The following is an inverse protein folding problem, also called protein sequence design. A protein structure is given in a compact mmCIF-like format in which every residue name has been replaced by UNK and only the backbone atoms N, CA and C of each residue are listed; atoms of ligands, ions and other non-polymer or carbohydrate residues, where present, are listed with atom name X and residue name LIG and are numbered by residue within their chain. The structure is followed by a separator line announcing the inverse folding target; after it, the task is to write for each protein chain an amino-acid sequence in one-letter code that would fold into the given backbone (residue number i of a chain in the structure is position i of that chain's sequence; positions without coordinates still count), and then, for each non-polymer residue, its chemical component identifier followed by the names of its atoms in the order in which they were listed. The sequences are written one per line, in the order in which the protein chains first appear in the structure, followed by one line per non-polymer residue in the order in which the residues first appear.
data_IF_000531537097
#
_entry.id   IF_000531537097
#
_cell.length_a   1.000
_cell.length_b   1.000
_cell.length_c   1.000
_cell.angle_alpha   90.00
_cell.angle_beta   90.00
_cell.angle_gamma   90.00
#
_symmetry.space_group_name_H-M   'P 1'
#
loop_
_entity.id
_entity.type
_entity.pdbx_description
1 polymer ?
#
# COMPACT_ATOMS: atom_id res chain seq x y z
N UNK A 1 -50.53 35.26 -8.89
CA UNK A 1 -49.76 36.90 -7.79
C UNK A 1 -49.76 36.23 -6.84
N UNK A 2 -47.95 36.14 -6.19
CA UNK A 2 -47.49 35.80 -5.13
C UNK A 2 -46.66 36.76 -4.90
N UNK A 3 -46.73 37.77 -3.88
CA UNK A 3 -45.83 38.60 -3.07
C UNK A 3 -44.30 38.53 -2.88
N UNK A 4 -43.47 39.29 -3.33
CA UNK A 4 -42.04 39.54 -2.73
C UNK A 4 -42.47 39.68 -1.76
N UNK A 5 -41.47 39.42 -0.83
CA UNK A 5 -40.72 39.48 0.72
C UNK A 5 -39.51 39.62 0.52
N UNK A 6 -39.48 41.15 -0.15
CA UNK A 6 -37.80 41.84 -0.12
C UNK A 6 -37.41 41.93 1.81
N UNK A 7 -35.98 41.65 2.09
CA UNK A 7 -35.62 42.06 3.38
C UNK A 7 -35.49 41.37 4.21
N UNK A 8 -33.90 41.13 4.37
CA UNK A 8 -33.46 40.85 5.91
C UNK A 8 -31.95 40.79 5.20
N UNK A 9 -31.26 41.87 4.97
CA UNK A 9 -29.72 42.07 4.89
C UNK A 9 -28.98 41.91 6.28
N UNK A 10 -28.39 40.65 6.67
CA UNK A 10 -27.40 40.66 7.90
C UNK A 10 -26.74 41.97 7.81
N UNK A 11 -26.99 42.62 8.68
CA UNK A 11 -26.07 44.20 9.10
C UNK A 11 -24.72 43.16 9.56
N UNK A 12 -24.00 43.53 8.83
CA UNK A 12 -22.51 43.66 8.98
C UNK A 12 -21.66 44.74 10.59
N UNK A 13 -21.97 43.37 11.50
CA UNK A 13 -21.20 43.67 12.73
C UNK A 13 -19.77 44.41 12.39
N UNK A 14 -18.98 46.05 12.29
CA UNK A 14 -17.82 45.89 11.79
C UNK A 14 -16.95 45.08 13.34
N UNK A 15 -16.15 44.30 12.66
CA UNK A 15 -15.20 43.78 13.24
C UNK A 15 -14.21 44.60 13.99
N UNK A 16 -14.40 44.59 14.94
CA UNK A 16 -13.20 45.18 16.01
C UNK A 16 -11.85 44.82 15.68
N UNK A 17 -11.49 44.76 14.78
CA UNK A 17 -10.08 45.29 14.55
C UNK A 17 -8.86 45.54 16.15
N UNK A 18 -8.98 43.97 16.58
CA UNK A 18 -8.33 44.04 17.53
C UNK A 18 -6.66 44.55 17.32
N UNK A 19 -6.27 45.89 17.63
CA UNK A 19 -5.12 46.44 17.51
C UNK A 19 -4.17 45.48 17.90
N UNK A 20 -3.32 44.81 16.93
CA UNK A 20 -2.68 43.72 17.57
C UNK A 20 -1.15 44.23 18.11
N UNK A 21 -0.90 44.69 19.30
CA UNK A 21 -0.18 45.74 20.56
C UNK A 21 1.05 45.24 19.17
N UNK A 22 2.26 46.15 18.86
CA UNK A 22 3.65 45.51 18.61
C UNK A 22 4.53 44.54 19.14
N UNK A 23 4.50 43.08 18.86
CA UNK A 23 5.39 42.82 19.57
C UNK A 23 6.21 42.58 19.69
N UNK A 24 6.70 42.61 21.04
CA UNK A 24 7.88 43.47 21.91
C UNK A 24 9.08 42.70 21.98
N UNK A 25 9.71 42.53 20.67
CA UNK A 25 10.52 41.59 20.10
C UNK A 25 11.64 41.37 21.59
N UNK A 26 12.07 42.87 21.69
CA UNK A 26 13.33 42.71 22.79
C UNK A 26 12.57 42.61 24.61
N UNK A 27 11.44 42.77 24.51
CA UNK A 27 11.20 42.01 26.03
C UNK A 27 11.22 40.39 26.02
N UNK A 28 10.88 39.77 24.86
CA UNK A 28 10.76 38.50 24.66
C UNK A 28 12.15 37.89 24.91
N UNK A 29 13.33 38.47 24.34
CA UNK A 29 14.75 38.10 24.35
C UNK A 29 15.27 38.32 25.66
N UNK A 30 14.99 39.13 26.54
CA UNK A 30 15.14 39.49 27.95
C UNK A 30 14.88 38.68 28.78
N UNK A 31 13.35 38.14 28.35
CA UNK A 31 13.24 37.11 29.33
C UNK A 31 13.68 36.00 29.22
N UNK A 32 14.13 35.13 28.15
CA UNK A 32 15.02 33.92 27.42
C UNK A 32 16.44 34.26 28.33
N UNK A 33 16.95 35.22 28.63
CA UNK A 33 18.65 35.26 28.49
C UNK A 33 18.66 34.93 30.36
N UNK A 34 17.93 34.61 30.96
CA UNK A 34 17.74 35.02 32.64
C UNK A 34 17.38 32.96 33.13
N UNK A 35 17.44 32.30 32.60
CA UNK A 35 17.34 30.91 32.66
C UNK A 35 18.94 30.60 32.93
N UNK A 36 19.81 30.79 34.42
CA UNK A 36 20.60 29.92 35.10
C UNK A 36 20.46 28.04 34.76
N UNK A 37 21.83 27.74 33.69
CA UNK A 37 21.73 26.31 33.68
C UNK A 37 22.54 26.10 34.67
N UNK A 38 21.46 25.67 35.90
CA UNK A 38 20.91 24.98 37.22
C UNK A 38 22.12 23.48 36.79
N UNK A 39 23.41 22.72 37.11
CA UNK A 39 23.62 21.54 37.04
C UNK A 39 22.23 20.37 37.01
N UNK A 40 21.91 20.24 36.12
CA UNK A 40 20.82 18.66 35.64
C UNK A 40 21.70 17.79 36.37
N UNK A 41 20.88 17.52 37.77
CA UNK A 41 21.47 15.85 38.05
C UNK A 41 21.54 14.98 37.55
N UNK A 42 22.70 14.02 37.07
CA UNK A 42 22.41 12.93 36.35
C UNK A 42 21.38 12.67 36.38
N UNK A 43 20.21 12.51 35.27
CA UNK A 43 18.87 11.98 35.47
C UNK A 43 19.02 10.19 35.30
N UNK A 44 18.03 10.31 36.33
CA UNK A 44 18.10 8.55 36.45
C UNK A 44 18.32 7.67 35.48
N UNK A 45 17.33 8.51 34.26
CA UNK A 45 17.89 7.80 33.02
C UNK A 45 19.20 6.82 32.52
N UNK A 46 20.38 8.17 33.12
CA UNK A 46 21.23 7.89 32.55
C UNK A 46 22.32 6.94 33.21
N UNK A 47 21.96 6.51 34.67
CA UNK A 47 22.20 5.65 35.94
C UNK A 47 21.60 4.13 34.76
N UNK A 48 20.78 3.81 34.19
CA UNK A 48 19.68 2.85 33.93
C UNK A 48 20.47 2.80 32.41
N UNK A 49 21.01 3.67 31.91
CA UNK A 49 21.78 2.92 30.46
C UNK A 49 23.11 2.52 30.95
N UNK A 50 23.92 2.81 31.89
CA UNK A 50 25.32 2.67 31.82
C UNK A 50 24.92 1.05 32.67
N UNK A 51 23.78 0.82 33.76
CA UNK A 51 23.60 -0.33 34.23
C UNK A 51 23.44 -1.37 33.38
N UNK A 52 22.35 -0.99 32.17
CA UNK A 52 22.10 -2.18 31.68
C UNK A 52 23.35 -2.45 30.31
N UNK A 53 24.34 -1.44 30.21
CA UNK A 53 25.42 -2.21 29.74
C UNK A 53 26.43 -2.77 30.18
N UNK A 54 26.48 -2.99 31.70
CA UNK A 54 27.68 -3.74 32.66
C UNK A 54 26.42 -4.60 32.28
N UNK A 55 25.54 -5.43 32.16
CA UNK A 55 24.68 -6.63 32.95
C UNK A 55 24.77 -7.42 31.30
N UNK A 56 25.01 -6.28 30.01
CA UNK A 56 24.95 -6.70 28.63
C UNK A 56 26.22 -7.27 28.54
N UNK A 57 27.55 -6.58 29.00
CA UNK A 57 29.00 -7.18 28.75
C UNK A 57 29.16 -8.33 29.73
N UNK A 58 28.43 -8.38 31.18
CA UNK A 58 28.72 -9.41 31.87
C UNK A 58 27.88 -10.70 31.40
N UNK A 59 26.70 -10.73 30.74
CA UNK A 59 26.16 -12.08 30.13
C UNK A 59 27.08 -12.18 28.86
N UNK A 60 27.57 -10.92 28.01
CA UNK A 60 29.00 -11.81 26.98
C UNK A 60 29.73 -12.21 27.51
N UNK A 61 30.27 -12.02 28.69
CA UNK A 61 31.68 -12.27 29.38
C UNK A 61 31.07 -14.41 29.42
N UNK A 62 30.13 -14.24 30.23
CA UNK A 62 29.21 -15.59 30.95
C UNK A 62 28.57 -16.12 29.64
N UNK A 63 28.43 -16.02 28.59
CA UNK A 63 28.23 -16.49 27.42
C UNK A 63 29.33 -17.09 26.45
N UNK A 64 30.31 -16.69 26.13
CA UNK A 64 31.71 -16.86 25.26
C UNK A 64 32.32 -17.90 26.26
N UNK A 65 32.62 -17.93 27.55
CA UNK A 65 32.93 -18.43 28.51
C UNK A 65 32.49 -19.79 28.72
N UNK A 66 31.22 -20.13 29.24
CA UNK A 66 30.51 -21.28 29.11
C UNK A 66 29.69 -21.72 27.94
N UNK A 67 29.37 -21.13 26.97
CA UNK A 67 28.09 -21.57 26.07
C UNK A 67 28.87 -21.93 24.66
N UNK A 68 29.74 -20.93 24.56
CA UNK A 68 29.94 -20.46 23.13
C UNK A 68 30.53 -21.89 22.70
N UNK A 69 31.45 -22.68 23.14
CA UNK A 69 32.23 -23.79 23.07
C UNK A 69 31.05 -24.86 22.08
N UNK A 70 29.91 -24.72 22.40
CA UNK A 70 29.10 -25.99 22.01
C UNK A 70 28.20 -25.49 20.74
N UNK A 71 28.49 -24.22 20.01
CA UNK A 71 27.87 -23.40 19.07
C UNK A 71 29.07 -22.93 17.86
N UNK A 72 28.61 -22.77 16.82
CA UNK A 72 29.48 -22.36 15.43
C UNK A 72 29.50 -20.72 15.71
N UNK A 73 30.70 -20.25 14.88
CA UNK A 73 30.67 -18.89 15.07
C UNK A 73 29.44 -17.94 14.29
N UNK A 74 28.33 -18.75 13.63
CA UNK A 74 27.38 -17.92 12.88
C UNK A 74 26.45 -17.60 13.97
N UNK A 75 26.43 -18.91 14.95
CA UNK A 75 25.39 -18.73 15.93
C UNK A 75 25.38 -18.16 17.13
N UNK A 76 27.13 -17.78 17.67
CA UNK A 76 27.71 -17.03 18.71
C UNK A 76 27.59 -15.58 18.30
N UNK A 77 28.44 -15.34 17.17
CA UNK A 77 27.74 -14.16 16.82
C UNK A 77 26.12 -13.85 16.99
N UNK A 78 25.03 -14.46 16.40
CA UNK A 78 23.52 -14.15 16.43
C UNK A 78 23.40 -13.61 17.84
N UNK A 79 23.61 -14.95 18.58
CA UNK A 79 23.54 -14.40 19.92
C UNK A 79 24.02 -12.99 20.39
N UNK A 80 25.41 -12.80 20.51
CA UNK A 80 25.55 -11.15 20.70
C UNK A 80 24.78 -10.27 19.62
N UNK A 81 24.62 -10.01 18.57
CA UNK A 81 23.44 -9.58 18.25
C UNK A 81 22.14 -9.19 18.45
N UNK A 82 21.38 -10.42 19.11
CA UNK A 82 20.36 -10.51 19.63
C UNK A 82 20.62 -9.77 21.15
N UNK A 83 21.45 -10.11 22.16
CA UNK A 83 21.40 -9.43 23.52
C UNK A 83 21.44 -7.69 23.21
N UNK A 84 22.73 -7.20 22.32
CA UNK A 84 22.62 -6.37 21.88
C UNK A 84 21.60 -5.66 21.49
N UNK A 85 20.54 -5.74 20.40
CA UNK A 85 19.24 -5.58 20.30
C UNK A 85 18.43 -5.30 21.38
N UNK A 86 18.37 -6.54 21.93
CA UNK A 86 17.16 -6.41 23.45
C UNK A 86 18.13 -5.11 24.57
N UNK A 87 19.05 -4.62 24.87
CA UNK A 87 19.67 -3.58 25.69
C UNK A 87 19.67 -2.08 24.86
N UNK A 88 19.49 -2.22 23.39
CA UNK A 88 19.09 -1.27 22.62
C UNK A 88 17.83 -1.17 22.47
N UNK A 89 16.53 -1.65 22.89
CA UNK A 89 15.64 -1.56 22.97
C UNK A 89 15.16 -1.39 24.00
N UNK A 90 15.55 -2.31 25.10
CA UNK A 90 15.50 -1.54 26.88
C UNK A 90 15.75 -0.40 27.34
N UNK A 91 16.60 -0.09 26.53
CA UNK A 91 17.14 1.62 26.60
C UNK A 91 16.35 2.60 26.08
N UNK A 92 15.62 2.32 24.92
CA UNK A 92 15.17 2.96 24.15
C UNK A 92 13.80 3.50 24.63
N UNK A 93 13.05 2.42 25.50
CA UNK A 93 11.90 2.51 25.71
C UNK A 93 11.86 3.23 28.00
N UNK A 94 13.44 3.08 28.07
CA UNK A 94 13.37 4.12 29.18
C UNK A 94 13.38 5.67 29.00
N UNK A 95 13.93 6.11 27.60
CA UNK A 95 13.93 7.31 27.28
C UNK A 95 12.90 7.71 26.77
N UNK A 96 11.73 6.97 26.22
CA UNK A 96 10.49 7.91 26.19
C UNK A 96 9.44 8.36 27.23
N UNK A 97 8.96 9.70 27.04
CA UNK A 97 8.22 9.58 28.10
C UNK A 97 7.26 8.84 28.60
N UNK A 98 6.74 9.00 29.82
CA UNK A 98 5.29 8.29 30.46
C UNK A 98 4.35 9.28 29.95
N UNK A 99 3.85 9.97 29.47
CA UNK A 99 2.88 10.58 29.52
C UNK A 99 1.71 9.82 28.06
N UNK A 100 0.48 10.07 28.19
CA UNK A 100 -0.20 9.06 27.12
C UNK A 100 -0.06 8.96 25.67
N UNK A 101 0.88 9.99 25.14
CA UNK A 101 1.27 9.75 24.17
C UNK A 101 2.56 9.04 23.81
N UNK A 102 3.60 9.10 25.18
CA UNK A 102 4.63 8.65 25.51
C UNK A 102 3.93 6.72 25.98
N UNK A 103 2.72 6.19 26.11
CA UNK A 103 2.39 5.21 26.37
C UNK A 103 2.44 4.35 25.37
N UNK A 104 1.65 5.30 23.88
CA UNK A 104 1.53 4.44 22.94
C UNK A 104 3.26 4.21 22.02
N UNK A 105 3.42 5.25 22.27
CA UNK A 105 5.19 5.14 21.56
C UNK A 105 6.21 3.82 22.11
N UNK A 106 5.89 3.71 23.46
CA UNK A 106 6.73 2.32 24.38
C UNK A 106 5.73 1.46 23.91
N UNK A 107 4.50 1.29 23.73
CA UNK A 107 3.71 0.09 23.69
C UNK A 107 4.13 -0.47 21.96
N UNK A 108 4.23 0.47 21.19
CA UNK A 108 4.99 0.24 19.92
C UNK A 108 6.45 -0.22 19.45
N UNK A 109 7.48 0.56 20.79
CA UNK A 109 8.54 0.21 20.73
C UNK A 109 8.87 -1.51 21.52
N UNK A 110 7.86 -1.42 22.24
CA UNK A 110 7.65 -2.96 23.23
C UNK A 110 8.01 -4.07 22.01
N UNK A 111 6.61 -3.82 21.73
CA UNK A 111 6.33 -4.24 20.10
C UNK A 111 7.39 -4.96 19.48
N UNK A 112 7.96 -4.14 19.25
CA UNK A 112 9.41 -3.87 17.94
C UNK A 112 10.46 -5.02 18.73
N UNK A 113 10.52 -4.79 20.06
CA UNK A 113 11.24 -5.76 21.06
C UNK A 113 11.48 -7.39 20.73
N UNK A 114 9.50 -7.51 21.06
CA UNK A 114 9.14 -9.13 21.20
C UNK A 114 9.74 -9.26 19.81
N UNK A 115 9.13 -8.67 18.88
CA UNK A 115 8.92 -9.31 17.11
C UNK A 115 10.68 -9.58 17.44
N UNK A 116 11.74 -8.39 17.31
CA UNK A 116 13.25 -9.33 17.37
C UNK A 116 13.30 -10.13 17.97
N UNK A 117 12.82 -10.05 19.40
CA UNK A 117 13.00 -11.32 20.03
C UNK A 117 12.61 -12.85 19.31
N UNK A 118 11.23 -12.21 18.69
CA UNK A 118 10.49 -13.89 18.06
C UNK A 118 11.43 -13.91 16.95
N UNK A 119 12.25 -13.21 16.10
CA UNK A 119 12.87 -13.46 15.07
C UNK A 119 14.10 -14.27 15.27
N UNK A 120 14.97 -13.87 16.57
CA UNK A 120 15.72 -14.72 17.24
C UNK A 120 15.79 -15.72 17.50
N UNK A 121 14.97 -16.22 18.16
CA UNK A 121 13.91 -17.50 18.20
C UNK A 121 13.66 -18.33 17.34
N UNK A 122 12.68 -17.88 16.47
CA UNK A 122 12.48 -18.36 15.22
C UNK A 122 13.66 -19.07 14.32
N UNK A 123 14.99 -17.84 14.11
CA UNK A 123 16.02 -18.20 13.29
C UNK A 123 16.58 -19.46 13.64
N UNK A 124 17.06 -19.68 15.32
CA UNK A 124 17.61 -20.29 16.12
C UNK A 124 17.02 -21.96 16.03
N UNK A 125 15.35 -22.02 16.19
CA UNK A 125 15.24 -23.47 16.47
C UNK A 125 14.37 -23.34 15.53
N UNK A 126 13.21 -22.91 14.64
CA UNK A 126 12.41 -23.73 13.49
C UNK A 126 13.00 -22.69 12.39
N UNK A 127 13.98 -22.30 11.95
CA UNK A 127 14.49 -22.10 10.52
C UNK A 127 15.17 -23.17 9.63
N UNK A 128 15.61 -24.02 10.39
CA UNK A 128 16.39 -25.57 9.60
C UNK A 128 14.89 -26.52 8.85
N UNK A 129 13.70 -26.34 9.47
CA UNK A 129 13.02 -26.86 8.47
C UNK A 129 12.29 -26.35 7.63
N UNK A 130 12.66 -24.97 7.22
CA UNK A 130 12.00 -24.31 6.02
C UNK A 130 12.60 -23.59 5.14
N UNK A 131 12.13 -23.18 4.00
CA UNK A 131 13.08 -23.19 2.81
C UNK A 131 13.49 -21.40 2.96
N UNK A 132 14.41 -20.88 2.03
CA UNK A 132 14.69 -19.44 2.15
C UNK A 132 13.75 -18.59 2.35
N UNK A 133 12.46 -18.94 1.09
CA UNK A 133 11.61 -18.20 1.19
C UNK A 133 10.52 -18.17 1.73
N UNK A 134 9.62 -18.86 2.47
CA UNK A 134 9.10 -19.67 3.43
C UNK A 134 9.66 -18.89 4.85
N UNK A 135 10.88 -18.42 5.01
CA UNK A 135 11.56 -17.99 6.02
C UNK A 135 11.83 -16.55 5.88
N UNK A 136 11.51 -15.77 5.15
CA UNK A 136 11.11 -14.35 4.58
C UNK A 136 9.66 -14.54 5.02
N UNK A 137 8.82 -15.29 4.10
CA UNK A 137 7.72 -14.70 4.44
C UNK A 137 7.00 -14.61 5.59
N UNK A 138 7.65 -16.14 6.40
CA UNK A 138 7.49 -16.03 8.16
C UNK A 138 8.16 -14.41 8.51
N UNK A 139 9.03 -14.03 8.52
CA UNK A 139 9.68 -12.73 9.06
C UNK A 139 8.73 -11.68 8.40
N UNK A 140 8.51 -11.38 7.13
CA UNK A 140 7.72 -10.63 6.81
C UNK A 140 5.94 -10.17 7.49
N UNK A 141 5.39 -11.42 7.60
CA UNK A 141 4.21 -12.00 8.37
C UNK A 141 4.11 -11.49 9.71
N UNK A 142 5.28 -11.88 10.14
CA UNK A 142 5.46 -11.17 11.95
C UNK A 142 5.45 -10.23 11.78
N UNK A 143 6.24 -8.67 10.93
CA UNK A 143 6.62 -7.79 10.78
C UNK A 143 4.99 -7.19 10.23
N UNK A 144 3.98 -7.35 9.87
CA UNK A 144 2.83 -7.10 9.61
C UNK A 144 1.70 -7.21 10.52
N UNK A 145 1.78 -8.03 11.69
CA UNK A 145 0.63 -8.80 12.62
C UNK A 145 1.40 -7.53 13.42
N UNK A 146 2.70 -7.08 14.25
CA UNK A 146 3.22 -6.42 14.68
C UNK A 146 2.67 -4.51 14.18
N UNK A 147 2.87 -4.96 12.48
CA UNK A 147 2.10 -3.47 12.23
C UNK A 147 0.56 -2.96 12.42
N UNK A 148 -0.52 -4.65 12.31
CA UNK A 148 -1.59 -4.35 12.65
C UNK A 148 -2.13 -3.79 13.93
N UNK A 149 -1.24 -4.34 15.00
CA UNK A 149 -0.97 -4.23 16.25
C UNK A 149 -1.25 -2.55 16.56
N UNK A 150 -0.07 -2.18 16.07
CA UNK A 150 0.33 -0.71 16.21
C UNK A 150 -1.01 0.41 15.44
N UNK A 151 -1.31 -0.33 14.39
CA UNK A 151 -2.54 0.31 13.54
C UNK A 151 -3.86 0.17 14.87
N UNK A 152 -3.98 -0.68 15.85
CA UNK A 152 -4.81 -0.84 16.64
C UNK A 152 -4.83 0.07 17.72
N UNK A 153 -3.31 0.34 18.39
CA UNK A 153 -2.76 1.53 19.10
C UNK A 153 -3.29 2.81 18.88
N UNK A 154 -2.79 3.37 17.39
CA UNK A 154 -2.41 4.41 17.09
C UNK A 154 -3.80 4.91 16.49
N UNK A 155 -4.71 4.29 16.08
CA UNK A 155 -5.90 4.71 14.82
C UNK A 155 -6.99 4.30 16.05
N UNK A 156 -7.65 5.71 16.20
CA UNK A 156 -8.77 5.89 17.53
C UNK A 156 -9.80 4.41 17.02
N UNK A 157 -10.45 3.63 17.89
CA UNK A 157 -11.08 3.61 17.88
C UNK A 157 -12.84 3.96 17.51
N UNK A 158 -13.27 5.10 17.81
CA UNK A 158 -14.74 5.85 17.75
C UNK A 158 -14.56 6.93 17.15
N UNK A 159 -15.96 7.13 16.09
CA UNK A 159 -15.68 7.83 15.35
C UNK A 159 -15.60 7.88 13.94
N UNK A 160 -15.69 8.86 12.88
CA UNK A 160 -15.09 8.50 11.89
C UNK A 160 -13.81 7.75 11.03
N UNK A 161 -12.95 7.61 12.38
CA UNK A 161 -11.83 7.00 12.29
C UNK A 161 -12.13 5.20 12.27
N UNK A 162 -12.96 5.20 12.39
CA UNK A 162 -13.13 3.43 12.37
C UNK A 162 -13.44 3.03 11.19
N UNK A 163 -13.52 3.00 10.15
CA UNK A 163 -13.51 3.14 9.15
C UNK A 163 -11.62 2.64 8.85
N UNK A 164 -11.10 3.84 8.65
CA UNK A 164 -9.76 3.42 8.77
C UNK A 164 -9.22 2.55 9.29
N UNK A 165 -9.21 2.02 10.25
CA UNK A 165 -9.06 1.19 11.48
C UNK A 165 -9.08 -0.14 10.80
N UNK A 166 -10.74 -0.10 10.76
CA UNK A 166 -11.01 -1.56 9.65
C UNK A 166 -10.08 -2.01 8.55
N UNK A 167 -10.56 -0.66 7.90
CA UNK A 167 -9.67 -0.92 6.30
C UNK A 167 -8.20 -1.47 6.31
N UNK A 168 -7.50 -0.95 7.53
CA UNK A 168 -6.13 -0.74 7.57
C UNK A 168 -5.59 -2.20 8.08
N UNK A 169 -6.40 -2.70 9.39
CA UNK A 169 -5.76 -4.32 9.64
C UNK A 169 -6.47 -5.14 8.51
N UNK A 170 -7.45 -5.21 7.62
CA UNK A 170 -7.97 -5.96 6.50
C UNK A 170 -7.42 -5.76 5.41
N UNK A 171 -6.19 -4.88 4.91
CA UNK A 171 -5.32 -4.60 4.31
C UNK A 171 -4.26 -5.40 4.32
N UNK A 172 -3.74 -5.14 6.04
CA UNK A 172 -2.25 -5.60 6.87
C UNK A 172 -2.65 -6.99 6.63
N UNK A 173 -4.26 -7.47 7.33
CA UNK A 173 -4.37 -8.85 7.41
C UNK A 173 -4.22 -9.69 5.48
N UNK A 174 -4.71 -9.32 4.86
CA UNK A 174 -4.43 -9.72 3.57
C UNK A 174 -3.36 -9.77 2.96
N UNK A 175 -2.25 -8.56 3.28
CA UNK A 175 -0.97 -8.77 3.19
C UNK A 175 -0.08 -9.48 3.57
N UNK A 176 -0.15 -9.90 5.20
CA UNK A 176 0.36 -11.12 5.79
C UNK A 176 -0.37 -12.27 4.88
N UNK A 177 -1.63 -12.60 4.36
CA UNK A 177 -2.00 -13.54 3.84
C UNK A 177 -1.38 -14.22 2.45
N UNK A 178 -0.89 -12.73 1.72
CA UNK A 178 -0.19 -13.07 0.27
C UNK A 178 1.16 -13.50 0.63
N UNK A 179 1.68 -12.49 2.12
CA UNK A 179 2.88 -13.20 1.92
C UNK A 179 3.20 -14.62 2.57
N UNK A 180 2.33 -15.15 3.86
CA UNK A 180 2.58 -16.36 4.12
C UNK A 180 2.13 -17.26 2.66
N UNK A 181 1.33 -16.81 1.93
CA UNK A 181 0.67 -17.97 0.85
C UNK A 181 1.57 -17.93 -0.15
N UNK A 182 2.47 -17.05 -0.75
CA UNK A 182 3.44 -17.38 -2.05
C UNK A 182 4.30 -18.31 -1.72
N UNK A 183 5.09 -18.42 -0.61
CA UNK A 183 6.46 -19.43 -0.29
C UNK A 183 5.68 -20.83 0.11
N UNK A 184 4.61 -21.14 0.62
CA UNK A 184 4.16 -22.02 0.73
C UNK A 184 2.79 -23.03 -0.03
N UNK A 185 2.67 -21.98 -1.27
CA UNK A 185 1.32 -22.57 -1.67
C UNK A 185 1.95 -23.77 -2.78
N UNK A 186 3.40 -24.19 -2.74
CA UNK A 186 3.78 -25.48 -3.74
C UNK A 186 3.66 -26.66 -2.78
N UNK A 187 3.81 -26.28 -1.51
CA UNK A 187 3.56 -27.03 -0.39
C UNK A 187 1.87 -27.94 -0.08
N UNK A 188 1.43 -26.98 -0.62
CA UNK A 188 -0.31 -27.20 -0.83
C UNK A 188 -1.10 -27.79 -2.22
N UNK A 189 0.35 -28.28 -2.75
CA UNK A 189 -0.14 -29.37 -3.57
C UNK A 189 -1.10 -28.17 -5.19
N UNK A 190 -0.90 -26.73 -4.78
CA UNK A 190 -1.81 -26.62 -5.63
C UNK A 190 -0.77 -26.06 -6.72
N UNK A 191 -1.56 -26.06 -7.71
CA UNK A 191 -0.76 -25.63 -9.46
C UNK A 191 -1.11 -24.33 -9.51
N UNK A 192 0.01 -23.77 -10.62
CA UNK A 192 -0.04 -21.93 -10.19
C UNK A 192 -1.44 -21.45 -10.37
N UNK A 193 -2.35 -22.26 -11.29
CA UNK A 193 -3.53 -21.25 -11.89
C UNK A 193 -4.46 -21.78 -10.31
N UNK A 194 -4.36 -22.77 -9.97
CA UNK A 194 -5.16 -22.41 -8.34
C UNK A 194 -4.89 -21.72 -7.51
N UNK A 195 -3.28 -21.12 -7.72
CA UNK A 195 -2.63 -20.10 -6.64
C UNK A 195 -3.14 -19.23 -6.78
N UNK A 196 -3.13 -18.69 -8.03
CA UNK A 196 -3.48 -17.24 -8.93
C UNK A 196 -4.95 -17.46 -8.36
N UNK A 197 -5.99 -18.15 -8.46
CA UNK A 197 -7.36 -17.90 -8.73
C UNK A 197 -7.44 -17.64 -6.66
N UNK A 198 -6.64 -18.35 -5.68
CA UNK A 198 -6.86 -18.32 -4.58
C UNK A 198 -6.22 -16.87 -4.05
N UNK A 199 -5.15 -16.21 -4.62
CA UNK A 199 -5.03 -14.84 -4.62
C UNK A 199 -5.66 -14.19 -5.12
N UNK A 200 -6.53 -14.22 -6.25
CA UNK A 200 -7.51 -12.95 -7.08
C UNK A 200 -8.65 -13.53 -5.54
N UNK A 201 -9.07 -14.26 -5.28
CA UNK A 201 -10.00 -14.60 -4.42
C UNK A 201 -9.85 -13.91 -3.23
N UNK A 202 -8.67 -14.27 -2.50
CA UNK A 202 -8.33 -13.35 -1.08
C UNK A 202 -8.33 -11.61 -1.50
N UNK A 203 -8.21 -11.64 -2.73
CA UNK A 203 -7.84 -9.88 -3.37
C UNK A 203 -9.60 -9.26 -2.82
N UNK A 204 -10.37 -10.32 -4.08
CA UNK A 204 -11.89 -9.56 -3.97
C UNK A 204 -12.29 -9.80 -2.00
N UNK A 205 -12.11 -10.25 -1.48
CA UNK A 205 -12.62 -10.67 -0.19
C UNK A 205 -11.81 -9.62 0.99
N UNK A 206 -10.53 -8.77 0.51
CA UNK A 206 -9.89 -7.59 0.76
C UNK A 206 -10.30 -6.70 0.37
N UNK A 207 -11.15 -6.65 -1.18
CA UNK A 207 -11.29 -5.52 -1.59
C UNK A 207 -12.74 -5.03 -0.48
N UNK A 208 -13.88 -6.25 -0.44
CA UNK A 208 -14.51 -6.56 0.58
C UNK A 208 -14.18 -5.70 1.96
N UNK A 209 -13.44 -6.15 2.69
CA UNK A 209 -13.13 -5.47 3.98
C UNK A 209 -12.92 -4.45 4.11
N UNK A 210 -12.06 -4.15 2.96
CA UNK A 210 -11.24 -2.25 3.21
C UNK A 210 -12.58 -1.83 2.72
N UNK A 211 -13.40 -1.99 1.42
CA UNK A 211 -14.60 -0.55 0.99
C UNK A 211 -15.36 -0.76 1.79
N UNK A 212 -16.39 -1.92 2.44
CA UNK A 212 -17.51 -1.88 3.96
C UNK A 212 -17.43 -1.14 4.73
N UNK A 213 -16.76 -0.42 5.20
CA UNK A 213 -16.05 -0.07 6.50
C UNK A 213 -16.79 1.67 5.58
N UNK A 214 -16.42 1.58 4.55
CA UNK A 214 -16.83 3.29 3.54
C UNK A 214 -17.90 3.64 2.73
N UNK A 215 -18.72 2.17 2.79
CA UNK A 215 -19.65 2.49 2.06
C UNK A 215 -21.11 3.90 2.65
N UNK A 216 -20.74 4.45 3.44
CA UNK A 216 -21.76 5.46 3.60
C UNK A 216 -20.78 6.79 3.43
N UNK A 217 -19.66 6.84 3.42
CA UNK A 217 -18.79 8.39 3.27
C UNK A 217 -18.14 8.11 1.79
N UNK A 218 -18.29 7.07 1.01
CA UNK A 218 -18.33 7.02 -1.02
C UNK A 218 -19.37 7.77 -1.14
N UNK A 219 -19.90 8.79 -0.86
CA UNK A 219 -20.18 9.37 -1.59
C UNK A 219 -19.96 10.29 -2.52
N UNK A 220 -19.65 9.75 -3.79
CA UNK A 220 -18.91 10.59 -4.89
C UNK A 220 -19.61 11.30 -5.54
N UNK A 221 -19.21 12.60 -4.89
CA UNK A 221 -19.82 13.66 -5.39
C UNK A 221 -19.14 14.18 -6.58
N UNK A 222 -19.85 13.43 -8.00
CA UNK A 222 -18.95 13.69 -8.92
C UNK A 222 -20.35 14.94 -9.52
N UNK A 223 -19.49 16.01 -9.98
CA UNK A 223 -20.12 17.36 -10.17
C UNK A 223 -20.32 17.29 -11.74
N UNK A 224 -21.19 15.52 -12.30
CA UNK A 224 -20.91 15.47 -13.22
C UNK A 224 -22.76 14.82 -13.56
N UNK A 225 -23.48 15.63 -13.83
CA UNK A 225 -24.91 15.31 -13.91
C UNK A 225 -25.68 14.29 -13.40
N UNK A 226 -26.70 14.36 -14.14
CA UNK A 226 -27.62 13.24 -14.10
C UNK A 226 -27.19 11.60 -14.47
N UNK A 227 -26.74 10.50 -13.56
CA UNK A 227 -26.21 9.12 -13.57
C UNK A 227 -24.85 9.22 -13.79
N UNK A 228 -23.75 10.16 -13.34
CA UNK A 228 -22.99 9.65 -13.19
C UNK A 228 -22.16 8.77 -12.26
N UNK A 229 -23.11 8.67 -11.28
CA UNK A 229 -23.25 7.62 -10.00
C UNK A 229 -23.25 6.72 -10.54
N UNK A 230 -24.42 6.14 -10.93
CA UNK A 230 -24.76 4.77 -11.45
C UNK A 230 -23.66 4.48 -12.40
N UNK A 231 -22.87 5.02 -13.05
CA UNK A 231 -22.11 5.07 -13.66
C UNK A 231 -20.67 4.13 -13.57
N UNK A 232 -20.25 4.43 -12.31
CA UNK A 232 -19.41 4.46 -11.25
C UNK A 232 -19.89 3.11 -10.97
N UNK A 233 -20.53 2.82 -10.16
CA UNK A 233 -21.68 1.63 -9.70
C UNK A 233 -21.33 0.41 -10.44
N UNK A 234 -22.05 0.56 -11.82
CA UNK A 234 -21.59 0.00 -12.76
C UNK A 234 -20.46 -0.65 -13.17
N UNK A 235 -19.19 0.04 -13.24
CA UNK A 235 -17.79 0.34 -13.09
C UNK A 235 -17.73 -0.63 -12.39
N UNK A 236 -17.65 -0.39 -11.32
CA UNK A 236 -17.08 -1.28 -9.78
C UNK A 236 -17.95 -2.89 -9.99
N UNK A 237 -19.29 -2.86 -10.29
CA UNK A 237 -19.44 -4.26 -10.63
C UNK A 237 -19.15 -4.80 -11.43
N UNK A 238 -19.08 -4.23 -13.00
CA UNK A 238 -18.33 -4.67 -14.47
C UNK A 238 -16.58 -5.38 -14.06
N UNK A 239 -16.12 -4.44 -12.36
CA UNK A 239 -14.77 -5.00 -12.54
C UNK A 239 -14.62 -6.34 -11.48
N UNK A 240 -15.60 -6.18 -10.64
CA UNK A 240 -15.76 -7.40 -9.94
C UNK A 240 -15.88 -8.75 -10.40
N UNK A 241 -17.56 -8.34 -11.13
CA UNK A 241 -17.72 -9.44 -12.28
C UNK A 241 -16.57 -9.97 -12.83
N UNK A 242 -15.96 -9.35 -13.89
CA UNK A 242 -14.17 -9.84 -14.30
C UNK A 242 -13.10 -10.16 -13.79
N UNK A 243 -12.90 -10.17 -12.39
CA UNK A 243 -12.13 -10.70 -11.56
C UNK A 243 -12.57 -11.77 -11.10
N UNK A 244 -13.76 -11.89 -10.93
CA UNK A 244 -14.90 -13.60 -10.40
C UNK A 244 -14.61 -14.25 -11.67
N UNK A 245 -14.75 -14.09 -12.51
CA UNK A 245 -14.41 -15.20 -14.04
C UNK A 245 -13.02 -15.28 -13.96
N UNK A 246 -12.28 -14.32 -14.04
CA UNK A 246 -10.73 -15.00 -14.05
C UNK A 246 -10.35 -15.94 -12.80
N UNK A 247 -11.13 -15.48 -12.09
CA UNK A 247 -10.66 -16.66 -10.48
C UNK A 247 -11.72 -18.15 -11.35
N UNK A 248 -13.31 -17.75 -11.68
CA UNK A 248 -13.34 -19.18 -12.19
C UNK A 248 -12.83 -20.08 -13.32
N UNK A 249 -12.12 -18.81 -14.26
CA UNK A 249 -11.43 -19.50 -15.27
C UNK A 249 -10.08 -20.40 -14.93
N UNK A 250 -9.09 -19.80 -13.67
CA UNK A 250 -8.25 -19.92 -13.17
C UNK A 250 -8.47 -21.42 -12.26
N UNK A 251 -9.76 -21.57 -11.87
CA UNK A 251 -10.14 -22.83 -10.81
C UNK A 251 -10.53 -23.69 -11.75
N UNK A 252 -10.92 -23.73 -12.89
CA UNK A 252 -11.76 -24.94 -13.80
C UNK A 252 -11.70 -24.92 -15.06
N UNK A 253 -11.28 -23.97 -15.76
CA UNK A 253 -10.63 -23.90 -17.10
C UNK A 253 -9.17 -24.23 -18.02
N UNK A 254 -8.37 -23.25 -16.87
CA UNK A 254 -7.08 -23.10 -17.35
C UNK A 254 -6.17 -24.22 -17.48
N UNK A 255 -6.35 -25.63 -16.75
CA UNK A 255 -5.62 -26.92 -16.80
C UNK A 255 -5.70 -27.78 -18.31
N UNK A 256 -7.27 -27.16 -19.15
CA UNK A 256 -7.75 -27.71 -20.12
C UNK A 256 -6.72 -26.45 -21.43
N UNK A 257 -5.80 -25.45 -20.91
CA UNK A 257 -5.20 -24.75 -22.38
C UNK A 257 -3.84 -24.52 -21.49
N UNK A 258 -2.84 -24.24 -22.90
CA UNK A 258 -1.42 -24.19 -22.95
C UNK A 258 -1.50 -22.55 -21.56
N UNK A 259 0.02 -22.50 -21.03
CA UNK A 259 0.19 -21.32 -20.46
C UNK A 259 -0.13 -19.97 -21.48
N UNK A 260 0.24 -20.09 -22.31
CA UNK A 260 0.04 -18.95 -23.22
C UNK A 260 -1.62 -18.86 -23.85
N UNK A 261 -2.44 -19.83 -23.85
CA UNK A 261 -3.72 -19.76 -24.32
C UNK A 261 -4.54 -19.11 -22.88
N UNK A 262 -4.14 -19.79 -21.78
CA UNK A 262 -4.87 -18.98 -20.85
C UNK A 262 -4.26 -17.65 -20.90
N UNK A 263 -3.06 -17.29 -20.87
CA UNK A 263 -2.65 -15.60 -21.10
C UNK A 263 -3.58 -14.45 -21.93
N UNK A 264 -3.70 -15.11 -23.16
CA UNK A 264 -4.55 -14.79 -24.40
C UNK A 264 -6.33 -15.13 -24.19
N UNK A 265 -6.49 -16.15 -23.35
CA UNK A 265 -8.17 -15.56 -22.57
C UNK A 265 -8.38 -14.30 -21.35
N UNK A 266 -7.34 -14.22 -20.87
CA UNK A 266 -7.40 -13.32 -19.73
C UNK A 266 -7.16 -11.63 -20.32
N UNK A 267 -6.28 -11.64 -21.62
CA UNK A 267 -5.98 -10.64 -22.81
C UNK A 267 -7.75 -10.23 -23.09
N UNK A 268 -8.42 -10.97 -23.96
CA UNK A 268 -9.92 -11.06 -24.72
C UNK A 268 -10.46 -10.48 -23.46
N UNK A 269 -10.93 -11.19 -21.68
CA UNK A 269 -11.59 -10.90 -21.37
C UNK A 269 -11.38 -9.38 -20.74
N UNK A 270 -10.71 -9.11 -20.89
CA UNK A 270 -9.99 -7.55 -20.69
C UNK A 270 -10.62 -6.52 -21.63
N UNK A 271 -10.15 -6.84 -22.95
CA UNK A 271 -10.38 -6.40 -23.95
C UNK A 271 -12.29 -6.05 -23.97
N UNK A 272 -13.06 -7.26 -23.30
CA UNK A 272 -14.61 -7.46 -23.68
C UNK A 272 -14.89 -6.51 -22.03
N UNK A 273 -14.19 -6.64 -21.13
CA UNK A 273 -14.52 -5.78 -20.08
C UNK A 273 -14.37 -4.16 -20.40
N UNK A 274 -13.21 -4.01 -20.86
CA UNK A 274 -12.80 -2.49 -21.41
C UNK A 274 -14.12 -2.43 -22.37
N UNK A 275 -13.81 -2.80 -23.53
CA UNK A 275 -15.07 -2.23 -24.40
C UNK A 275 -16.51 -2.47 -23.67
N UNK A 276 -16.82 -2.88 -22.54
CA UNK A 276 -18.42 -2.55 -22.09
C UNK A 276 -18.21 -1.12 -21.62
N UNK A 277 -16.51 -1.39 -20.35
CA UNK A 277 -16.42 0.19 -19.69
C UNK A 277 -16.49 1.12 -20.92
N UNK A 278 -15.70 1.37 -21.92
CA UNK A 278 -16.11 2.28 -22.96
C UNK A 278 -17.38 2.91 -23.48
N UNK A 279 -18.36 1.75 -23.52
CA UNK A 279 -19.90 1.70 -23.91
C UNK A 279 -20.12 2.39 -23.15
N UNK A 280 -20.34 2.39 -22.04
CA UNK A 280 -20.92 3.32 -20.80
C UNK A 280 -20.44 4.13 -20.39
N UNK A 281 -18.90 4.96 -20.36
CA UNK A 281 -18.80 6.24 -20.11
C UNK A 281 -18.34 6.78 -21.46
N UNK A 282 -18.79 6.31 -22.69
CA UNK A 282 -18.60 7.06 -24.23
C UNK A 282 -19.93 8.09 -24.18
N UNK A 283 -21.17 7.78 -23.66
CA UNK A 283 -22.51 8.56 -24.28
C UNK A 283 -21.72 9.86 -23.17
N UNK A 284 -21.44 10.25 -22.08
CA UNK A 284 -20.85 10.93 -21.27
C UNK A 284 -20.01 12.12 -21.44
N UNK A 285 -18.73 11.39 -21.80
CA UNK A 285 -17.68 11.91 -22.06
C UNK A 285 -17.93 12.52 -23.34
N UNK A 286 -18.93 12.13 -24.24
CA UNK A 286 -19.06 12.73 -25.29
C UNK A 286 -19.99 14.63 -24.99
N UNK A 287 -21.19 14.46 -23.58
CA UNK A 287 -21.65 15.66 -23.57
C UNK A 287 -20.63 16.69 -23.01
N UNK A 288 -19.41 16.13 -22.31
CA UNK A 288 -18.83 16.94 -21.93
C UNK A 288 -17.76 17.92 -22.89
N UNK A 289 -17.51 17.75 -24.33
CA UNK A 289 -16.66 18.40 -25.46
C UNK A 289 -15.28 17.62 -25.09
N UNK A 290 -15.02 16.31 -24.23
CA UNK A 290 -14.01 15.54 -24.21
C UNK A 290 -13.80 15.17 -25.84
N UNK A 291 -13.00 15.65 -26.65
CA UNK A 291 -13.21 15.58 -28.19
C UNK A 291 -12.58 13.87 -28.69
N UNK A 292 -12.85 13.28 -29.83
CA UNK A 292 -12.80 12.46 -30.39
C UNK A 292 -11.02 12.12 -30.05
N UNK A 293 -10.32 13.07 -29.77
CA UNK A 293 -8.32 12.80 -30.03
C UNK A 293 -8.21 11.80 -28.48
N UNK A 294 -9.22 11.91 -27.28
CA UNK A 294 -8.78 10.77 -26.68
C UNK A 294 -9.09 9.49 -26.36
N UNK A 295 -10.16 9.48 -27.65
CA UNK A 295 -10.90 8.15 -28.25
C UNK A 295 -9.99 7.54 -29.31
N UNK A 296 -8.73 7.93 -29.92
CA UNK A 296 -8.15 7.56 -30.78
C UNK A 296 -6.77 6.60 -29.87
N UNK A 297 -6.24 7.08 -29.35
CA UNK A 297 -5.11 6.96 -28.55
C UNK A 297 -5.92 5.17 -27.25
N UNK A 298 -7.10 5.43 -27.17
CA UNK A 298 -7.74 4.55 -26.37
C UNK A 298 -8.10 3.45 -27.53
N UNK A 299 -8.53 3.50 -28.36
CA UNK A 299 -8.41 2.63 -29.57
C UNK A 299 -7.65 1.82 -30.24
N UNK A 300 -6.63 2.44 -30.42
CA UNK A 300 -4.91 1.86 -30.43
C UNK A 300 -4.79 0.86 -29.16
N UNK A 301 -5.03 0.95 -27.95
CA UNK A 301 -4.71 0.26 -27.00
C UNK A 301 -5.38 -0.68 -27.08
N UNK A 302 -7.23 -0.66 -27.62
CA UNK A 302 -7.54 -2.18 -27.53
C UNK A 302 -7.08 -2.94 -28.85
N UNK A 303 -6.96 -2.28 -29.90
CA UNK A 303 -6.86 -3.06 -31.33
C UNK A 303 -5.57 -3.55 -30.90
N UNK A 304 -4.04 -3.61 -30.49
CA UNK A 304 -3.23 -3.91 -29.76
C UNK A 304 -3.04 -4.94 -29.13
N UNK A 305 -4.13 -4.88 -27.95
CA UNK A 305 -4.73 -5.78 -26.85
C UNK A 305 -5.33 -7.43 -27.96
N UNK A 306 -5.84 -6.54 -28.96
CA UNK A 306 -6.68 -7.64 -29.60
C UNK A 306 -5.32 -8.50 -30.90
N UNK A 307 -4.43 -7.81 -31.03
CA UNK A 307 -3.30 -8.57 -31.55
C UNK A 307 -2.45 -9.53 -30.85
N UNK A 308 -2.16 -9.00 -29.43
CA UNK A 308 -1.26 -9.73 -28.61
C UNK A 308 -2.39 -10.81 -28.25
N UNK A 309 -4.01 -11.02 -28.12
CA UNK A 309 -4.62 -11.78 -27.88
C UNK A 309 -4.70 -13.30 -28.90
N UNK A 310 -4.35 -12.52 -29.84
CA UNK A 310 -4.37 -13.41 -31.29
C UNK A 310 -3.11 -13.82 -30.98
N UNK A 311 -2.05 -13.07 -30.93
CA UNK A 311 -0.89 -13.96 -30.55
C UNK A 311 -0.96 -15.21 -29.62
N UNK A 312 -0.87 -14.46 -28.78
CA UNK A 312 -0.94 -15.76 -27.38
C UNK A 312 -1.59 -17.23 -27.80
N UNK A 313 -2.57 -16.53 -28.38
CA UNK A 313 -4.28 -17.52 -28.50
C UNK A 313 -3.43 -18.65 -30.17
N UNK A 314 -2.99 -18.22 -31.01
CA UNK A 314 -2.47 -19.01 -32.42
C UNK A 314 -0.90 -19.41 -32.30
N UNK A 315 -0.10 -18.41 -31.95
CA UNK A 315 1.77 -18.48 -31.90
C UNK A 315 2.28 -18.68 -31.47
N UNK A 316 1.98 -18.24 -29.87
CA UNK A 316 3.26 -18.12 -28.92
C UNK A 316 3.57 -19.62 -28.02
N UNK A 317 2.76 -20.86 -28.93
CA UNK A 317 3.24 -21.92 -27.94
C UNK A 317 4.60 -22.56 -29.31
N UNK A 318 4.55 -21.81 -30.29
CA UNK A 318 5.13 -22.05 -31.10
C UNK A 318 7.08 -21.75 -30.62
N UNK A 319 6.86 -20.79 -29.98
CA UNK A 319 8.01 -19.93 -28.99
C UNK A 319 8.60 -19.97 -27.29
N UNK A 320 9.61 -19.72 -27.53
CA UNK A 320 9.67 -19.99 -25.65
C UNK A 320 9.73 -18.47 -25.28
N UNK A 321 9.15 -18.44 -23.87
CA UNK A 321 8.75 -17.71 -23.29
C UNK A 321 10.07 -15.58 -23.54
N UNK A 322 11.50 -15.88 -24.16
CA UNK A 322 12.22 -15.03 -24.08
C UNK A 322 11.43 -14.51 -25.32
N UNK A 323 11.20 -15.33 -26.29
CA UNK A 323 10.95 -15.21 -27.55
C UNK A 323 9.29 -14.37 -27.83
N UNK A 324 8.53 -14.72 -26.83
CA UNK A 324 7.42 -14.42 -26.59
C UNK A 324 7.17 -12.74 -26.02
N UNK A 325 8.15 -12.59 -24.87
CA UNK A 325 8.28 -11.35 -24.31
C UNK A 325 8.55 -10.27 -25.28
N UNK A 326 10.30 -10.55 -26.39
CA UNK A 326 10.37 -9.58 -27.50
C UNK A 326 9.22 -9.45 -28.32
N UNK A 327 8.71 -10.18 -28.63
CA UNK A 327 7.51 -10.10 -29.60
C UNK A 327 6.25 -8.71 -28.81
N UNK A 328 5.96 -9.22 -27.29
CA UNK A 328 5.29 -8.11 -26.59
C UNK A 328 5.92 -6.68 -26.83
N UNK A 329 7.45 -6.86 -26.23
CA UNK A 329 8.50 -5.56 -26.33
C UNK A 329 8.28 -4.66 -27.66
N UNK A 330 8.52 -5.28 -29.12
CA UNK A 330 8.20 -4.89 -30.36
C UNK A 330 7.04 -4.70 -30.71
N UNK A 331 5.86 -5.61 -30.28
CA UNK A 331 4.56 -4.75 -30.49
C UNK A 331 4.59 -3.45 -29.90
N UNK A 332 4.85 -3.23 -28.53
CA UNK A 332 4.37 -1.87 -27.62
C UNK A 332 5.30 -1.03 -27.89
N UNK A 333 6.48 -1.02 -28.92
CA UNK A 333 7.22 -0.20 -28.97
C UNK A 333 6.43 0.77 -30.95
N UNK A 334 6.38 -0.01 -31.72
CA UNK A 334 5.27 0.20 -32.62
C UNK A 334 4.12 0.77 -31.95
N UNK A 335 3.06 0.63 -31.24
CA UNK A 335 2.04 1.17 -30.71
C UNK A 335 2.33 1.98 -29.64
N UNK A 336 3.77 2.15 -29.50
CA UNK A 336 3.69 3.68 -28.94
C UNK A 336 4.48 4.93 -29.72
N UNK A 337 4.95 4.24 -30.91
CA UNK A 337 5.23 5.16 -31.68
C UNK A 337 4.28 5.48 -32.47
N UNK A 338 2.97 5.05 -32.69
CA UNK A 338 2.45 5.36 -33.85
C UNK A 338 1.16 6.40 -32.70
N UNK A 339 1.21 5.88 -31.62
CA UNK A 339 0.43 6.49 -30.74
C UNK A 339 1.43 8.23 -30.65
N UNK A 340 2.74 8.16 -30.19
CA UNK A 340 3.51 9.27 -30.28
C UNK A 340 3.79 9.89 -31.73
N UNK A 341 3.83 9.70 -32.43
CA UNK A 341 3.19 10.56 -33.95
C UNK A 341 1.66 10.80 -33.81
N UNK A 342 1.02 10.28 -33.54
CA UNK A 342 -0.59 11.11 -33.53
C UNK A 342 -0.63 12.30 -32.26
N UNK A 343 -0.19 11.97 -31.29
CA UNK A 343 0.41 13.29 -30.88
C UNK A 343 1.14 14.42 -30.94
N UNK A 344 2.71 13.91 -31.60
CA UNK A 344 3.32 15.00 -31.74
C UNK A 344 2.56 15.71 -33.16
N UNK A 345 2.25 15.67 -33.95
CA UNK A 345 1.15 16.60 -34.57
C UNK A 345 -0.20 17.54 -34.10
N UNK A 346 -0.43 16.68 -32.77
CA UNK A 346 -1.09 18.48 -31.88
C UNK A 346 0.02 19.23 -31.40
N UNK A 347 0.29 18.91 -31.06
CA UNK A 347 1.96 19.77 -30.74
C UNK A 347 2.30 20.67 -31.66
N UNK A 348 2.36 20.40 -32.48
CA UNK A 348 2.84 21.13 -34.00
C UNK A 348 1.22 22.15 -34.04
N UNK A 349 0.16 21.57 -34.44
CA UNK A 349 -1.22 22.47 -33.96
C UNK A 349 -1.11 23.52 -33.31
N UNK A 350 -0.78 23.21 -31.94
CA UNK A 350 -0.37 24.20 -30.49
C UNK A 350 0.43 25.08 -31.17
N UNK A 351 1.63 25.01 -31.82
CA UNK A 351 2.20 25.97 -31.75
C UNK A 351 2.34 26.75 -33.21
N UNK A 352 1.10 26.35 -33.58
CA UNK A 352 0.51 27.24 -34.79
C UNK A 352 -0.58 28.22 -34.39
N UNK A 353 -0.86 27.57 -33.37
CA UNK A 353 -1.77 28.79 -32.68
C UNK A 353 -0.96 30.06 -32.34
N UNK A 354 -0.63 31.14 -32.93
CA UNK A 354 0.37 32.20 -32.80
C UNK A 354 -0.57 32.98 -31.44
N UNK A 355 0.14 32.83 -30.51
CA UNK A 355 -0.73 33.85 -29.49
C UNK A 355 0.22 35.26 -29.58
N UNK A 356 -0.38 35.81 -30.64
CA UNK A 356 -0.35 36.96 -30.31
C UNK A 356 -1.31 37.57 -30.49
N UNK A 357 -1.73 38.18 -29.02
CA UNK A 357 -3.15 39.28 -28.63
C UNK A 357 -2.62 39.42 -27.24
#
# INVERSE_FOLDING_TARGET
MKSNNEDDAPSAEPSKDAEKEPFDLEDEIKKKSGKKHGHKKPTLKAYASMVSFIVWMAFLILWLFFFAGNYGIFENIAVVIVALLVVVALNALLWIPSDREGIKAKTSAVGALIWLVFLAIWIIFFSAGFGIYENIGIALASLLIVGAFNVLLWVPGHGDAWGARVSAIGGIGWLTFIVLFIPFANDLGLDAYHAVAVILTSFLLMVGVVALPWRKEMRIEVDAGEGAEKRVKLSIVGFILWVVFIIIWMWFFAGMFSGNQNVGTILLSFVIFGLAALGLWLPWARVRGEGPESWFSISIGFAWLVVLTLWFWFFADSFNAYQNFAVFLISLLIVAAIAGAAQWKKLQDFEVLDWKD
#
